data_IF_881337867107
#
_entry.id   IF_881337867107
#
_cell.length_a   1.000
_cell.length_b   1.000
_cell.length_c   1.000
_cell.angle_alpha   90.00
_cell.angle_beta   90.00
_cell.angle_gamma   90.00
#
_symmetry.space_group_name_H-M   'P 1'
#
loop_
_entity.id
_entity.type
_entity.pdbx_description
1 polymer ?
#
# COMPACT_ATOMS: atom_id res chain seq x y z
N UNK A 1 -8.80 26.78 7.84
CA UNK A 1 -7.48 27.02 8.16
C UNK A 1 -6.58 25.89 8.21
N UNK A 2 -5.62 25.49 7.68
CA UNK A 2 -4.54 24.57 7.64
C UNK A 2 -3.11 25.12 7.17
N UNK A 3 -2.06 24.93 7.66
CA UNK A 3 -0.68 25.45 6.94
C UNK A 3 -0.47 25.01 5.57
N UNK A 4 -0.05 25.85 4.66
CA UNK A 4 0.33 25.14 3.50
C UNK A 4 1.78 26.15 3.19
N UNK A 5 2.83 24.88 2.02
CA UNK A 5 4.07 25.47 1.78
C UNK A 5 3.60 26.10 0.26
N UNK A 6 4.89 26.68 -0.13
CA UNK A 6 4.86 26.71 -1.95
C UNK A 6 6.70 26.46 -2.07
N UNK A 7 6.78 25.54 -2.99
CA UNK A 7 8.54 25.11 -3.08
C UNK A 7 9.17 25.99 -3.87
N UNK A 8 9.94 26.52 -3.30
CA UNK A 8 11.07 27.72 -3.73
C UNK A 8 11.79 27.62 -4.79
N UNK A 9 11.77 28.30 -5.78
CA UNK A 9 12.68 28.53 -6.97
C UNK A 9 13.70 27.89 -6.82
N UNK A 10 14.02 26.44 -7.67
CA UNK A 10 15.29 25.48 -7.22
C UNK A 10 16.28 26.51 -8.22
N UNK A 11 17.38 25.97 -7.04
CA UNK A 11 18.59 26.98 -6.95
C UNK A 11 19.56 26.11 -7.13
N UNK A 12 20.86 25.91 -7.92
CA UNK A 12 22.04 25.63 -7.46
C UNK A 12 23.03 25.80 -6.43
N UNK A 13 22.81 26.86 -6.50
CA UNK A 13 23.94 27.63 -5.41
C UNK A 13 23.29 27.51 -3.49
N UNK A 14 22.07 27.41 -3.82
CA UNK A 14 21.30 27.04 -2.27
C UNK A 14 20.70 25.82 -2.43
N UNK A 15 20.30 25.75 -0.86
CA UNK A 15 19.70 24.47 -0.54
C UNK A 15 18.28 25.41 0.32
N UNK A 16 17.30 24.68 0.46
CA UNK A 16 16.23 24.79 1.36
C UNK A 16 15.62 23.53 1.98
N UNK A 17 15.78 23.36 3.81
CA UNK A 17 15.25 22.37 4.36
C UNK A 17 13.22 22.73 5.13
N UNK A 18 12.53 21.71 4.19
CA UNK A 18 11.34 22.19 4.82
C UNK A 18 10.91 20.83 5.33
N UNK A 19 10.28 21.36 7.12
CA UNK A 19 10.60 20.39 7.71
C UNK A 19 9.40 20.54 8.48
N UNK A 20 8.88 19.70 9.60
CA UNK A 20 7.93 20.04 10.58
C UNK A 20 8.36 19.34 12.05
N UNK A 21 8.00 19.68 13.20
CA UNK A 21 8.35 19.04 14.79
C UNK A 21 7.38 19.04 15.74
N UNK A 22 7.83 18.70 16.49
CA UNK A 22 7.00 18.85 17.74
C UNK A 22 6.80 19.28 18.77
N UNK A 23 8.02 20.35 18.75
CA UNK A 23 8.33 21.85 19.28
C UNK A 23 7.96 22.87 18.21
N UNK A 24 7.66 22.44 17.34
CA UNK A 24 7.67 24.02 15.68
C UNK A 24 6.58 23.16 14.84
N UNK A 25 5.39 23.02 15.04
CA UNK A 25 4.58 22.18 14.53
C UNK A 25 3.75 22.60 12.97
N UNK A 26 3.61 22.14 12.20
CA UNK A 26 3.58 23.09 11.05
C UNK A 26 5.05 23.25 9.99
N UNK A 27 4.89 23.66 8.66
CA UNK A 27 5.74 23.89 7.50
C UNK A 27 6.82 24.83 8.43
N UNK A 28 8.47 24.45 8.40
CA UNK A 28 8.93 25.15 8.92
C UNK A 28 10.51 25.51 7.80
N UNK A 29 11.07 26.21 7.85
CA UNK A 29 12.40 26.38 6.71
C UNK A 29 13.62 26.51 7.09
N UNK A 30 14.34 26.43 6.66
CA UNK A 30 16.04 26.69 6.83
C UNK A 30 16.69 26.77 5.38
N UNK A 31 17.39 27.71 5.32
CA UNK A 31 18.05 28.08 3.90
C UNK A 31 19.40 28.48 3.62
N UNK A 32 20.06 27.31 3.21
CA UNK A 32 21.59 27.60 3.37
C UNK A 32 22.31 27.42 1.82
N UNK A 33 23.88 27.43 1.61
CA UNK A 33 24.45 27.89 0.77
C UNK A 33 25.19 26.75 0.10
N UNK A 34 24.95 25.72 -0.87
CA UNK A 34 25.79 24.63 -1.53
C UNK A 34 27.20 25.17 -1.93
N UNK A 35 27.89 24.67 -1.33
CA UNK A 35 29.49 25.19 -1.56
C UNK A 35 30.12 24.00 -2.31
N UNK A 36 31.26 24.45 -3.48
CA UNK A 36 31.92 23.04 -3.54
C UNK A 36 32.88 22.88 -2.50
N UNK A 37 33.12 21.23 -1.85
CA UNK A 37 34.12 21.21 -0.89
C UNK A 37 35.37 21.12 -0.94
N UNK A 38 36.15 21.22 -2.43
CA UNK A 38 37.38 21.74 -2.85
C UNK A 38 37.65 23.16 -2.76
N UNK A 39 36.65 24.14 -2.74
CA UNK A 39 36.48 25.73 -2.67
C UNK A 39 36.79 26.05 -1.08
N UNK A 40 36.34 25.05 -0.18
CA UNK A 40 36.37 25.43 1.20
C UNK A 40 37.67 25.59 1.80
N UNK A 41 37.81 26.76 2.86
CA UNK A 41 39.22 26.88 3.62
C UNK A 41 39.74 25.40 4.36
N UNK A 42 40.39 24.83 4.25
CA UNK A 42 41.03 23.38 4.09
C UNK A 42 40.61 23.21 6.04
N UNK A 43 41.04 24.32 6.93
CA UNK A 43 40.62 24.28 8.47
C UNK A 43 38.65 24.59 8.77
N UNK A 44 38.04 23.35 8.29
CA UNK A 44 36.89 23.25 9.20
C UNK A 44 37.32 23.05 10.51
N UNK A 45 36.51 23.46 11.58
CA UNK A 45 37.04 23.31 13.10
C UNK A 45 37.07 21.63 13.16
N UNK A 46 37.18 21.17 14.09
CA UNK A 46 37.23 20.24 15.06
C UNK A 46 36.61 19.72 15.50
N UNK A 47 34.84 20.27 15.89
CA UNK A 47 33.88 20.31 15.90
C UNK A 47 33.05 20.46 14.73
N UNK A 48 33.30 20.01 13.49
CA UNK A 48 32.35 19.81 12.56
C UNK A 48 32.21 18.75 11.84
N UNK A 49 30.85 18.37 11.52
CA UNK A 49 30.08 17.39 11.21
C UNK A 49 30.32 17.34 9.32
N UNK A 50 30.85 16.34 8.67
CA UNK A 50 31.25 16.65 7.23
C UNK A 50 30.23 15.60 6.93
N UNK A 51 29.50 15.83 5.94
CA UNK A 51 28.77 15.00 5.33
C UNK A 51 29.14 14.65 3.90
N UNK A 52 29.52 13.87 3.39
CA UNK A 52 29.49 13.14 1.99
C UNK A 52 28.82 13.10 1.25
N UNK A 53 28.10 13.33 -0.21
CA UNK A 53 27.62 12.46 -0.75
C UNK A 53 28.00 12.22 -2.14
N UNK A 54 28.14 10.75 -2.69
CA UNK A 54 28.36 10.35 -3.85
C UNK A 54 27.06 10.40 -5.06
N UNK A 55 27.52 10.81 -5.59
CA UNK A 55 26.07 11.17 -6.84
C UNK A 55 26.37 10.05 -7.94
N UNK A 56 28.14 9.25 -8.22
CA UNK A 56 27.94 8.69 -9.43
C UNK A 56 27.39 6.88 -8.80
N UNK A 57 27.44 6.72 -7.35
CA UNK A 57 27.13 5.36 -7.06
C UNK A 57 25.20 5.48 -6.55
N UNK A 58 24.58 4.53 -7.60
CA UNK A 58 23.40 5.29 -7.78
C UNK A 58 22.59 3.66 -7.30
N UNK A 59 22.02 3.80 -5.85
CA UNK A 59 20.36 2.76 -5.37
C UNK A 59 20.10 2.36 -6.15
N UNK A 60 18.49 2.08 -5.35
CA UNK A 60 17.30 1.40 -5.71
C UNK A 60 16.70 3.07 -6.48
N UNK A 61 15.40 3.17 -7.17
CA UNK A 61 14.87 4.44 -7.63
C UNK A 61 13.39 4.24 -6.72
N UNK A 62 13.02 5.39 -6.11
CA UNK A 62 12.47 5.57 -5.34
C UNK A 62 10.94 5.79 -6.24
N UNK A 63 9.98 4.73 -5.90
CA UNK A 63 8.60 4.64 -6.38
C UNK A 63 7.24 5.69 -6.39
N UNK A 64 7.13 6.33 -5.10
CA UNK A 64 6.65 6.79 -4.21
C UNK A 64 6.89 6.77 -2.41
N UNK A 65 6.06 7.71 -2.31
CA UNK A 65 5.72 7.97 -0.50
C UNK A 65 4.25 7.85 -0.12
N UNK A 66 3.70 7.55 0.57
CA UNK A 66 2.36 7.96 1.35
C UNK A 66 1.90 6.72 2.02
N UNK A 67 0.27 7.08 2.26
CA UNK A 67 -0.88 5.89 3.29
C UNK A 67 -1.29 5.14 2.61
N UNK A 68 -2.69 4.74 3.94
CA UNK A 68 -3.67 4.08 3.36
C UNK A 68 -5.03 4.52 3.22
N UNK A 69 -6.09 4.16 2.25
CA UNK A 69 -7.22 4.73 2.13
C UNK A 69 -8.35 3.89 2.63
N UNK A 70 -7.76 3.42 4.19
CA UNK A 70 -9.04 2.92 5.26
C UNK A 70 -10.47 3.11 5.43
N UNK A 71 -11.41 2.43 5.97
CA UNK A 71 -12.75 2.71 5.74
C UNK A 71 -12.45 3.75 6.85
N UNK A 72 -11.81 3.73 8.37
CA UNK A 72 -11.53 4.79 8.86
C UNK A 72 -10.61 6.27 8.77
N UNK A 73 -9.67 5.86 7.83
CA UNK A 73 -9.55 7.00 7.09
C UNK A 73 -10.37 7.84 6.44
N UNK A 74 -11.11 7.20 5.75
CA UNK A 74 -11.94 7.61 4.69
C UNK A 74 -13.66 8.42 5.55
N UNK A 75 -13.70 7.29 6.56
CA UNK A 75 -15.01 7.85 7.01
C UNK A 75 -13.98 9.04 8.19
N UNK A 76 -13.50 9.35 8.54
CA UNK A 76 -12.70 10.48 9.50
C UNK A 76 -12.56 11.56 8.45
N UNK A 77 -12.06 12.19 6.73
CA UNK A 77 -11.88 12.49 5.97
C UNK A 77 -13.72 13.37 5.81
N UNK A 78 -14.44 12.46 5.77
CA UNK A 78 -15.94 12.58 5.11
C UNK A 78 -16.69 13.14 6.22
N UNK A 79 -16.20 13.05 7.71
CA UNK A 79 -16.95 13.48 8.90
C UNK A 79 -16.69 14.94 9.27
N UNK A 80 -15.73 15.44 8.46
CA UNK A 80 -15.21 16.63 8.92
C UNK A 80 -16.21 17.41 7.61
N UNK A 81 -15.92 18.77 8.01
CA UNK A 81 -16.95 19.82 6.61
C UNK A 81 -15.96 19.78 5.77
N UNK A 82 -16.66 19.65 4.37
CA UNK A 82 -15.86 19.78 2.95
C UNK A 82 -14.92 20.86 2.85
N UNK A 83 -14.59 21.79 3.52
CA UNK A 83 -13.37 22.55 3.36
C UNK A 83 -12.54 21.96 4.29
N UNK A 84 -12.60 21.57 5.45
CA UNK A 84 -11.80 21.04 6.15
C UNK A 84 -11.00 19.24 5.43
N UNK A 85 -11.82 18.73 5.10
CA UNK A 85 -11.16 17.39 4.22
C UNK A 85 -10.75 17.41 2.71
N UNK A 86 -11.47 19.01 2.42
CA UNK A 86 -10.20 19.12 1.58
C UNK A 86 -8.91 20.27 1.37
N UNK A 87 -8.65 20.64 2.76
CA UNK A 87 -8.00 21.01 3.17
C UNK A 87 -6.98 19.86 3.78
N UNK A 88 -7.37 18.75 4.33
CA UNK A 88 -6.65 17.73 4.96
C UNK A 88 -6.24 16.94 3.94
N UNK A 89 -6.76 16.55 2.32
CA UNK A 89 -6.87 15.60 1.61
C UNK A 89 -5.08 16.67 0.51
N UNK A 90 -5.73 18.31 0.55
CA UNK A 90 -4.28 18.64 0.12
C UNK A 90 -3.14 18.78 1.06
N UNK A 91 -3.31 18.93 1.88
CA UNK A 91 -1.95 18.79 2.86
C UNK A 91 -1.22 16.85 2.64
N UNK A 92 -1.97 16.68 2.12
CA UNK A 92 -1.22 14.81 2.30
C UNK A 92 -0.95 14.92 0.16
N UNK A 93 -1.34 15.58 -0.61
CA UNK A 93 -1.69 14.98 -1.92
C UNK A 93 -0.95 15.95 -2.99
N UNK A 94 -1.29 17.68 -2.41
CA UNK A 94 -1.52 18.04 -3.53
C UNK A 94 -0.05 19.10 -3.81
N UNK A 95 0.47 19.80 -4.73
CA UNK A 95 1.85 20.77 -4.64
C UNK A 95 1.81 22.26 -3.05
N UNK A 96 1.03 21.90 -2.54
CA UNK A 96 0.70 22.72 -1.47
C UNK A 96 1.76 22.32 0.07
N UNK A 97 1.51 20.38 -0.09
CA UNK A 97 1.73 19.77 0.92
C UNK A 97 2.58 18.63 0.35
N UNK A 98 2.60 17.65 1.11
CA UNK A 98 3.15 16.65 1.06
C UNK A 98 3.88 15.74 -0.41
N UNK A 99 2.90 15.85 -1.32
CA UNK A 99 3.02 15.47 -2.87
C UNK A 99 3.17 13.63 -2.72
N UNK A 100 1.64 13.32 -1.83
CA UNK A 100 1.45 11.86 -1.34
C UNK A 100 1.17 10.99 -3.28
N UNK A 101 2.52 10.27 -3.28
CA UNK A 101 2.46 9.67 -4.72
C UNK A 101 2.06 8.15 -4.73
N UNK A 102 2.08 7.39 -3.65
CA UNK A 102 1.32 6.04 -3.34
C UNK A 102 0.46 5.95 -1.94
N UNK A 103 -0.32 5.02 -2.22
CA UNK A 103 -1.74 4.90 -1.61
C UNK A 103 -1.65 3.45 -1.54
N UNK A 104 -2.10 2.76 -0.21
CA UNK A 104 -2.18 1.56 -0.34
C UNK A 104 -4.18 1.37 0.19
N UNK A 105 -4.75 0.85 -0.37
CA UNK A 105 -6.27 0.75 -0.35
C UNK A 105 -6.99 -0.72 0.26
N UNK A 106 -7.87 -1.09 1.24
CA UNK A 106 -7.81 -2.66 1.47
C UNK A 106 -9.10 -3.15 0.75
N UNK A 107 -8.58 -4.29 0.21
CA UNK A 107 -9.85 -4.90 -0.69
C UNK A 107 -11.00 -5.52 0.39
N UNK A 108 -11.68 -5.06 0.53
CA UNK A 108 -12.70 -5.43 1.44
C UNK A 108 -12.29 -4.49 3.05
N UNK A 109 -12.61 -5.53 3.96
CA UNK A 109 -12.43 -4.63 5.49
C UNK A 109 -11.22 -5.50 5.84
N UNK A 110 -10.81 -3.99 6.66
CA UNK A 110 -9.33 -4.79 7.83
C UNK A 110 -9.55 -4.71 9.39
N UNK A 111 -8.87 -4.44 9.81
CA UNK A 111 -8.82 -3.98 11.10
C UNK A 111 -9.32 -2.45 11.59
N UNK A 112 -9.02 -1.64 10.73
CA UNK A 112 -9.49 -0.30 10.40
C UNK A 112 -10.77 -0.13 10.00
N UNK A 113 -11.91 -1.01 10.41
CA UNK A 113 -13.27 -0.53 9.43
C UNK A 113 -14.18 -1.08 10.50
N UNK A 114 -15.42 -0.59 10.81
CA UNK A 114 -16.48 -0.68 11.79
C UNK A 114 -17.54 -1.94 12.07
N UNK A 115 -17.31 -2.96 10.87
CA UNK A 115 -17.40 -4.52 10.79
C UNK A 115 -16.54 -4.98 9.88
N UNK A 116 -17.07 -6.21 9.95
CA UNK A 116 -15.95 -7.46 9.05
C UNK A 116 -16.98 -7.43 7.88
N UNK A 117 -16.15 -7.47 6.44
CA UNK A 117 -17.00 -7.92 5.67
C UNK A 117 -16.05 -8.27 4.67
N UNK A 118 -16.58 -8.65 3.51
CA UNK A 118 -16.04 -8.75 1.79
C UNK A 118 -16.76 -8.63 1.17
N UNK A 119 -16.68 -8.67 -0.33
CA UNK A 119 -17.26 -8.55 -1.40
C UNK A 119 -17.98 -9.59 -1.97
N UNK A 120 -18.02 -10.94 -1.08
CA UNK A 120 -18.86 -12.16 -1.65
C UNK A 120 -19.32 -12.88 -0.13
N UNK A 121 -19.30 -12.33 0.52
CA UNK A 121 -20.15 -13.16 1.81
C UNK A 121 -21.14 -14.61 1.71
N UNK A 122 -21.43 -14.83 0.15
CA UNK A 122 -22.17 -15.63 0.18
C UNK A 122 -22.07 -17.23 0.01
N UNK A 123 -22.36 -17.86 1.08
CA UNK A 123 -21.68 -19.34 1.25
C UNK A 123 -22.27 -19.79 -0.23
N UNK A 124 -20.68 -20.22 -1.14
CA UNK A 124 -20.90 -21.16 -1.92
C UNK A 124 -20.59 -20.33 -3.31
N UNK A 125 -20.69 -19.35 -3.31
CA UNK A 125 -20.48 -18.82 -4.98
C UNK A 125 -19.39 -18.97 -5.33
N UNK A 126 -19.09 -20.12 -5.77
CA UNK A 126 -17.72 -20.47 -6.31
C UNK A 126 -17.62 -19.59 -8.11
N UNK A 127 -18.87 -19.11 -8.22
CA UNK A 127 -18.77 -18.18 -9.29
C UNK A 127 -18.65 -16.35 -9.72
N UNK A 128 -18.91 -15.57 -8.26
CA UNK A 128 -19.15 -14.68 -7.81
C UNK A 128 -20.44 -13.79 -8.93
N UNK A 129 -21.26 -14.76 -8.31
CA UNK A 129 -22.62 -14.14 -8.97
C UNK A 129 -23.20 -12.79 -8.15
N UNK A 130 -22.69 -13.18 -6.73
CA UNK A 130 -23.37 -12.33 -6.09
C UNK A 130 -22.36 -11.06 -5.32
N UNK A 131 -20.94 -11.26 -6.04
CA UNK A 131 -19.71 -10.13 -5.93
C UNK A 131 -20.26 -8.85 -6.05
N UNK A 132 -19.87 -7.86 -5.10
CA UNK A 132 -20.04 -6.39 -4.96
C UNK A 132 -19.10 -5.74 -4.32
N UNK A 133 -19.10 -4.49 -4.46
CA UNK A 133 -18.21 -3.58 -3.35
C UNK A 133 -19.18 -3.36 -2.60
N UNK A 134 -18.74 -2.88 -1.59
CA UNK A 134 -19.78 -2.92 0.03
C UNK A 134 -20.02 -1.30 -0.48
N UNK A 135 -20.68 -0.48 0.42
CA UNK A 135 -21.51 0.59 0.32
C UNK A 135 -20.05 1.61 1.38
N UNK A 136 -19.29 1.13 2.14
CA UNK A 136 -18.12 2.02 2.65
C UNK A 136 -17.53 2.15 1.21
N UNK A 137 -17.50 1.25 0.23
CA UNK A 137 -16.30 1.54 -1.02
C UNK A 137 -17.02 2.81 -1.73
N UNK A 138 -18.44 2.96 -1.76
CA UNK A 138 -19.30 4.22 -2.65
C UNK A 138 -19.14 5.00 -2.00
N UNK A 139 -19.49 4.83 -0.54
CA UNK A 139 -19.40 6.29 0.38
C UNK A 139 -18.45 6.75 1.03
N UNK A 140 -16.94 6.14 0.95
CA UNK A 140 -16.13 6.88 1.95
C UNK A 140 -15.09 6.28 0.66
N UNK A 141 -14.09 5.04 0.34
CA UNK A 141 -13.28 5.08 -0.21
C UNK A 141 -12.93 5.68 -1.55
N UNK A 142 -13.86 5.27 -2.62
CA UNK A 142 -14.37 5.40 -3.96
C UNK A 142 -13.93 7.13 -3.93
N UNK A 143 -14.89 7.64 -3.56
CA UNK A 143 -14.33 9.38 -3.43
C UNK A 143 -13.77 10.12 -2.89
N UNK A 144 -12.95 9.77 -1.59
CA UNK A 144 -11.83 10.40 -1.41
C UNK A 144 -10.62 10.11 -2.37
N UNK A 145 -10.62 8.73 -2.58
CA UNK A 145 -9.72 8.71 -3.99
C UNK A 145 -9.81 9.35 -4.71
N UNK A 146 -10.67 9.57 -5.06
CA UNK A 146 -11.07 10.39 -6.37
C UNK A 146 -10.40 11.93 -6.32
N UNK A 147 -10.94 12.22 -5.23
CA UNK A 147 -10.62 13.94 -4.31
C UNK A 147 -9.06 13.87 -4.33
N UNK A 148 -8.67 12.91 -4.57
CA UNK A 148 -7.09 13.09 -3.95
C UNK A 148 -6.09 12.74 -5.21
N UNK A 149 -6.75 12.17 -5.99
CA UNK A 149 -6.02 12.24 -7.25
C UNK A 149 -6.42 13.34 -8.17
N UNK A 150 -7.40 13.91 -7.91
CA UNK A 150 -7.60 15.60 -8.59
C UNK A 150 -6.85 16.70 -8.11
N UNK A 151 -6.50 16.22 -6.78
CA UNK A 151 -5.43 17.10 -5.82
C UNK A 151 -4.09 17.13 -6.49
N UNK A 152 -3.79 15.80 -6.71
CA UNK A 152 -2.53 15.41 -7.09
C UNK A 152 -1.48 16.21 -8.37
N UNK A 153 -0.55 16.55 -8.25
CA UNK A 153 0.23 16.50 -9.47
C UNK A 153 0.72 15.39 -10.44
N UNK A 154 0.61 14.58 -9.54
CA UNK A 154 1.54 13.43 -10.50
C UNK A 154 0.19 12.00 -10.18
N UNK A 155 0.76 10.76 -10.89
CA UNK A 155 -0.02 9.92 -10.81
C UNK A 155 0.49 9.38 -9.87
N UNK A 156 -1.23 9.22 -8.86
CA UNK A 156 -1.02 8.58 -7.52
C UNK A 156 -0.96 6.79 -7.77
N UNK A 157 -0.46 6.08 -7.42
CA UNK A 157 0.27 5.15 -7.73
C UNK A 157 -0.85 3.97 -6.28
N UNK A 158 -1.76 3.63 -6.93
CA UNK A 158 -2.92 2.85 -5.66
C UNK A 158 -2.63 1.01 -5.43
N UNK A 159 -2.16 0.61 -4.41
CA UNK A 159 -1.74 -0.88 -3.96
C UNK A 159 -2.91 -1.32 -3.39
N UNK A 160 -3.39 -2.65 -4.07
CA UNK A 160 -4.44 -3.18 -3.34
C UNK A 160 -3.71 -4.31 -1.84
N UNK A 161 -4.66 -4.74 -1.25
CA UNK A 161 -4.48 -5.66 0.18
C UNK A 161 -5.55 -6.37 0.33
N UNK A 162 -5.88 -7.48 0.46
CA UNK A 162 -6.82 -8.07 1.47
C UNK A 162 -6.48 -8.56 2.80
N UNK A 163 -7.54 -8.84 3.50
CA UNK A 163 -7.12 -8.70 5.38
C UNK A 163 -7.48 -10.27 5.12
N UNK A 164 -8.54 -10.87 4.53
CA UNK A 164 -9.39 -12.08 4.64
C UNK A 164 -10.16 -12.22 3.12
N UNK A 165 -10.10 -13.33 2.56
CA UNK A 165 -11.07 -13.94 1.74
C UNK A 165 -12.62 -14.32 2.64
N UNK A 166 -13.92 -14.38 1.62
CA UNK A 166 -14.82 -14.80 2.14
C UNK A 166 -15.20 -16.51 3.09
N UNK A 167 -15.58 -16.18 4.46
CA UNK A 167 -15.47 -17.04 4.95
C UNK A 167 -15.45 -18.78 4.73
N UNK A 168 -16.42 -18.81 4.33
CA UNK A 168 -17.14 -20.06 3.52
C UNK A 168 -15.87 -20.63 2.42
N UNK A 169 -14.54 -19.92 2.11
CA UNK A 169 -13.64 -20.40 1.64
C UNK A 169 -12.71 -20.98 2.33
N UNK A 170 -12.68 -20.79 3.89
CA UNK A 170 -11.76 -21.42 4.72
C UNK A 170 -11.54 -22.31 5.47
N UNK A 171 -10.87 -22.95 6.11
CA UNK A 171 -11.03 -24.26 6.91
C UNK A 171 -11.34 -24.08 8.32
N UNK A 172 -11.94 -22.92 8.84
CA UNK A 172 -12.71 -22.66 9.97
C UNK A 172 -13.43 -22.10 9.90
N UNK A 173 -13.89 -21.51 8.87
CA UNK A 173 -15.27 -20.59 8.69
C UNK A 173 -15.18 -19.34 8.77
N UNK A 174 -13.85 -19.30 9.77
CA UNK A 174 -13.55 -17.31 9.93
C UNK A 174 -13.15 -16.56 9.76
N UNK A 175 -12.96 -15.02 9.60
CA UNK A 175 -12.70 -14.04 8.99
C UNK A 175 -11.54 -13.63 9.73
N UNK A 176 -10.87 -14.20 11.11
CA UNK A 176 -9.78 -13.96 11.86
C UNK A 176 -8.79 -14.86 11.95
N UNK A 177 -8.91 -16.14 11.42
CA UNK A 177 -7.73 -16.79 11.37
C UNK A 177 -8.25 -18.23 10.21
N UNK A 178 -7.34 -19.05 10.14
CA UNK A 178 -8.21 -20.04 9.06
C UNK A 178 -7.27 -19.73 7.93
N UNK A 179 -6.50 -21.20 7.28
CA UNK A 179 -6.20 -21.40 5.59
C UNK A 179 -7.55 -21.21 5.02
N UNK A 180 -6.95 -20.85 3.37
CA UNK A 180 -7.90 -20.86 2.56
C UNK A 180 -7.77 -22.48 2.12
N UNK A 181 -8.65 -23.05 1.95
CA UNK A 181 -8.94 -24.20 1.17
C UNK A 181 -8.49 -24.12 -0.46
N UNK A 182 -7.93 -25.72 -0.60
CA UNK A 182 -7.14 -25.41 -1.68
C UNK A 182 -8.38 -25.11 -3.14
N UNK A 183 -9.51 -26.06 -2.78
CA UNK A 183 -10.55 -25.79 -3.95
C UNK A 183 -10.66 -24.70 -4.31
N UNK A 184 -10.62 -23.63 -3.71
CA UNK A 184 -11.07 -21.85 -3.86
C UNK A 184 -9.63 -21.24 -4.31
N UNK A 185 -8.74 -22.05 -4.36
CA UNK A 185 -7.47 -21.26 -5.11
C UNK A 185 -8.25 -20.41 -6.42
N UNK A 186 -8.61 -21.65 -7.25
CA UNK A 186 -9.38 -20.59 -8.59
C UNK A 186 -10.11 -19.40 -8.62
N UNK A 187 -11.06 -19.42 -7.27
CA UNK A 187 -12.42 -18.77 -6.84
C UNK A 187 -11.44 -17.73 -6.26
N UNK A 188 -10.27 -17.57 -5.33
CA UNK A 188 -9.73 -16.34 -4.71
C UNK A 188 -9.15 -15.75 -5.81
N UNK A 189 -7.95 -16.36 -6.83
CA UNK A 189 -7.85 -15.65 -8.11
C UNK A 189 -8.72 -14.91 -8.72
N UNK A 190 -9.89 -15.28 -9.10
CA UNK A 190 -11.17 -14.49 -9.77
C UNK A 190 -11.48 -13.77 -8.93
N UNK A 191 -11.71 -13.15 -8.01
CA UNK A 191 -12.16 -12.87 -6.78
C UNK A 191 -11.11 -11.50 -6.64
N UNK A 192 -9.81 -11.92 -6.76
CA UNK A 192 -9.07 -10.25 -6.86
C UNK A 192 -9.02 -9.77 -8.03
N UNK A 193 -8.84 -10.54 -9.50
CA UNK A 193 -9.62 -10.03 -10.79
C UNK A 193 -10.75 -9.13 -10.73
N UNK A 194 -11.54 -9.84 -9.99
CA UNK A 194 -13.02 -9.07 -10.41
C UNK A 194 -12.69 -7.81 -9.26
N UNK A 195 -12.21 -7.77 -8.34
CA UNK A 195 -12.25 -6.67 -7.13
C UNK A 195 -11.65 -5.24 -8.46
N UNK A 196 -10.10 -5.64 -9.23
CA UNK A 196 -9.61 -4.79 -10.50
C UNK A 196 -10.87 -4.30 -11.52
N UNK A 197 -11.85 -5.44 -11.72
CA UNK A 197 -12.75 -4.99 -12.81
C UNK A 197 -14.16 -4.03 -11.97
N UNK A 198 -14.44 -4.16 -10.79
CA UNK A 198 -15.39 -2.89 -10.66
C UNK A 198 -14.87 -1.88 -10.08
N UNK A 199 -13.28 -1.73 -9.46
CA UNK A 199 -12.86 -0.22 -9.28
C UNK A 199 -12.83 0.51 -10.89
N UNK A 200 -11.96 -0.51 -11.47
CA UNK A 200 -12.05 0.44 -12.92
C UNK A 200 -12.74 0.87 -13.75
N UNK A 201 -14.18 0.51 -12.96
CA UNK A 201 -15.63 0.86 -13.54
C UNK A 201 -16.03 2.52 -13.33
N UNK A 202 -15.26 2.46 -11.76
CA UNK A 202 -15.71 3.56 -10.75
C UNK A 202 -14.00 4.65 -11.49
N UNK A 203 -13.58 3.82 -12.70
CA UNK A 203 -12.14 4.99 -13.63
C UNK A 203 -10.96 5.03 -12.48
N UNK A 204 -11.21 3.65 -11.61
CA UNK A 204 -9.81 4.12 -10.51
C UNK A 204 -8.91 2.40 -10.41
N UNK A 205 -7.79 2.47 -11.32
CA UNK A 205 -7.23 1.50 -11.41
C UNK A 205 -5.70 1.42 -10.68
N UNK A 206 -5.39 0.30 -10.32
CA UNK A 206 -4.53 -0.14 -9.49
C UNK A 206 -2.93 -0.74 -9.92
N UNK A 207 -1.85 0.33 -9.36
CA UNK A 207 -0.86 0.03 -9.98
C UNK A 207 -0.06 -1.72 -9.54
N UNK A 208 -0.38 -1.82 -8.22
CA UNK A 208 -0.13 -3.41 -8.33
C UNK A 208 -1.23 -3.76 -7.00
N UNK A 209 -1.16 -4.76 -6.78
CA UNK A 209 -1.80 -5.72 -5.31
C UNK A 209 -0.91 -6.89 -4.78
N UNK A 210 -1.24 -7.30 -3.73
CA UNK A 210 -1.08 -8.73 -3.07
C UNK A 210 -2.47 -9.26 -3.21
N UNK A 211 -2.18 -10.99 -2.56
CA UNK A 211 -3.32 -11.54 -2.60
C UNK A 211 -4.00 -12.04 -1.18
N UNK A 212 -2.97 -11.15 0.30
CA UNK A 212 -2.86 -11.10 1.13
C UNK A 212 -2.29 -9.73 2.05
N UNK A 213 -2.91 -9.39 3.55
CA UNK A 213 -2.47 -8.98 4.29
C UNK A 213 -1.55 -9.78 5.60
N UNK A 214 -0.82 -9.63 5.51
CA UNK A 214 0.27 -10.44 6.82
C UNK A 214 -0.10 -12.19 7.37
N UNK A 215 -0.22 -13.00 6.13
CA UNK A 215 -0.45 -14.36 5.95
C UNK A 215 0.19 -15.79 7.35
N UNK A 216 1.38 -14.77 7.82
CA UNK A 216 2.02 -15.68 8.79
C UNK A 216 1.63 -15.18 10.43
N UNK A 217 0.95 -13.40 10.57
CA UNK A 217 0.55 -13.06 12.03
C UNK A 217 -0.04 -13.87 12.78
N UNK A 218 -1.62 -14.39 12.76
CA UNK A 218 -2.31 -15.34 12.93
C UNK A 218 -1.65 -16.81 13.39
N UNK A 219 -0.63 -17.18 12.66
CA UNK A 219 0.15 -18.60 12.80
C UNK A 219 0.90 -18.68 14.41
N UNK A 220 1.35 -17.37 14.75
CA UNK A 220 2.19 -17.59 15.50
C UNK A 220 1.49 -16.84 16.82
N UNK A 221 0.73 -15.62 17.12
CA UNK A 221 -0.25 -15.22 17.41
C UNK A 221 -1.11 -16.08 18.11
N UNK A 222 -1.47 -16.15 19.48
CA UNK A 222 -2.15 -16.74 20.49
C UNK A 222 -3.74 -16.86 19.93
N UNK A 223 -3.85 -15.07 19.85
CA UNK A 223 -4.82 -14.60 19.85
C UNK A 223 -4.60 -13.37 18.56
N UNK A 224 -5.64 -13.65 17.87
CA UNK A 224 -5.55 -12.52 16.43
C UNK A 224 -7.00 -12.87 16.48
N UNK A 225 -7.73 -11.52 16.42
CA UNK A 225 -9.10 -11.27 16.46
C UNK A 225 -9.40 -10.49 15.31
N UNK A 226 -8.59 -9.61 14.77
CA UNK A 226 -9.16 -9.08 13.11
C UNK A 226 -8.61 -9.87 12.07
N UNK A 227 -9.31 -9.01 11.14
CA UNK A 227 -9.38 -9.97 9.76
C UNK A 227 -7.96 -10.09 9.18
N UNK A 228 -7.81 -11.77 8.65
CA UNK A 228 -6.88 -12.56 8.98
C UNK A 228 -6.86 -13.86 7.50
N UNK A 229 -6.29 -14.06 6.84
CA UNK A 229 -6.44 -15.02 6.07
C UNK A 229 -4.91 -15.96 5.90
N UNK A 230 -4.87 -16.80 6.33
CA UNK A 230 -3.33 -17.72 7.02
C UNK A 230 -3.34 -18.36 5.83
N UNK A 231 -2.12 -18.00 5.12
CA UNK A 231 -0.98 -18.72 3.87
C UNK A 231 0.27 -19.38 4.67
N UNK A 232 1.03 -20.66 4.15
CA UNK A 232 1.74 -20.96 4.02
C UNK A 232 2.61 -20.80 2.99
N UNK A 233 4.23 -20.28 2.97
CA UNK A 233 4.13 -20.06 1.21
C UNK A 233 4.48 -20.61 0.34
N UNK A 234 4.32 -22.51 0.71
CA UNK A 234 4.08 -23.46 -0.46
C UNK A 234 2.92 -23.54 -1.01
N UNK A 235 1.85 -23.21 -0.46
CA UNK A 235 0.16 -23.01 -0.77
C UNK A 235 0.45 -21.48 -1.77
N UNK A 236 0.68 -20.67 -1.12
CA UNK A 236 0.66 -19.26 -1.67
C UNK A 236 1.51 -19.99 -3.15
N UNK A 237 2.61 -20.05 -3.46
CA UNK A 237 3.45 -20.57 -4.34
C UNK A 237 2.56 -21.12 -5.57
N UNK A 238 2.13 -22.33 -5.35
CA UNK A 238 0.73 -23.23 -5.82
C UNK A 238 0.02 -22.04 -6.45
N UNK A 239 -0.57 -21.54 -5.36
CA UNK A 239 -2.02 -20.56 -5.86
C UNK A 239 -1.49 -19.15 -6.96
N UNK A 240 -0.34 -18.67 -6.61
CA UNK A 240 0.29 -17.74 -7.87
C UNK A 240 0.92 -18.58 -9.38
N UNK A 241 1.78 -19.71 -9.38
CA UNK A 241 1.62 -20.39 -10.57
C UNK A 241 0.54 -20.89 -11.11
N UNK A 242 -0.56 -21.44 -10.21
CA UNK A 242 -1.15 -22.23 -11.50
C UNK A 242 -2.36 -21.97 -11.36
N UNK A 243 -2.95 -20.47 -11.03
CA UNK A 243 -3.95 -19.76 -10.35
C UNK A 243 -3.67 -18.17 -11.29
N UNK A 244 -3.58 -17.47 -10.01
CA UNK A 244 -3.54 -16.00 -9.78
C UNK A 244 -2.47 -15.48 -10.96
N UNK A 245 -1.39 -16.04 -11.37
CA UNK A 245 -0.59 -15.24 -11.96
C UNK A 245 -0.78 -15.48 -13.35
N UNK A 246 -0.82 -16.58 -13.84
CA UNK A 246 -1.50 -16.75 -15.10
C UNK A 246 -3.22 -16.13 -15.57
N UNK A 247 -3.83 -16.14 -14.60
CA UNK A 247 -4.94 -15.31 -15.00
C UNK A 247 -4.69 -14.10 -15.18
N UNK A 248 -3.84 -13.55 -14.18
CA UNK A 248 -3.68 -12.04 -14.00
C UNK A 248 -2.98 -11.55 -15.12
N UNK A 249 -2.14 -12.52 -15.65
CA UNK A 249 -1.21 -12.43 -16.98
C UNK A 249 -2.01 -12.31 -18.45
N UNK A 250 -2.90 -13.01 -17.85
CA UNK A 250 -4.14 -13.35 -19.22
C UNK A 250 -4.66 -12.46 -19.67
N UNK A 251 -5.25 -11.37 -18.36
CA UNK A 251 -6.15 -10.73 -18.24
C UNK A 251 -6.02 -8.98 -19.20
N UNK A 252 -6.74 -8.73 -18.94
CA UNK A 252 -6.78 -6.80 -19.23
C UNK A 252 -5.83 -6.08 -18.33
N UNK A 253 -5.45 -6.88 -17.23
CA UNK A 253 -4.98 -5.96 -16.08
C UNK A 253 -3.26 -6.85 -16.13
N UNK A 254 -2.70 -7.53 -16.92
CA UNK A 254 -1.77 -8.33 -16.96
C UNK A 254 -0.36 -7.00 -16.43
N UNK A 255 -0.54 -5.97 -16.85
CA UNK A 255 0.54 -4.97 -16.48
C UNK A 255 0.74 -3.94 -15.20
N UNK A 256 -0.90 -4.68 -14.29
CA UNK A 256 -0.61 -4.43 -12.73
C UNK A 256 0.81 -5.77 -11.98
N UNK A 257 1.54 -4.78 -11.03
CA UNK A 257 2.41 -5.33 -10.87
C UNK A 257 1.82 -6.25 -9.05
N UNK A 258 2.10 -7.46 -8.93
CA UNK A 258 1.57 -8.63 -8.10
C UNK A 258 3.07 -8.40 -7.20
N UNK A 259 2.38 -8.19 -5.92
CA UNK A 259 3.40 -8.29 -5.00
C UNK A 259 2.86 -9.73 -3.76
N UNK A 260 4.38 -9.89 -3.15
CA UNK A 260 3.79 -11.01 -2.39
C UNK A 260 4.98 -10.73 -0.93
N UNK A 261 4.85 -11.30 -0.26
CA UNK A 261 4.93 -11.22 1.25
C UNK A 261 4.09 -10.37 2.31
N UNK A 262 3.51 -9.08 2.24
CA UNK A 262 3.20 -7.94 2.97
C UNK A 262 3.19 -8.61 4.45
N UNK A 263 4.26 -8.83 5.34
CA UNK A 263 4.38 -8.87 6.91
C UNK A 263 5.59 -8.97 7.15
N UNK A 264 5.71 -8.91 8.42
CA UNK A 264 6.96 -8.44 9.04
C UNK A 264 8.48 -8.86 8.56
N UNK A 265 8.93 -8.26 8.20
CA UNK A 265 10.95 -8.71 8.00
C UNK A 265 11.37 -9.58 8.76
N UNK A 266 10.87 -9.94 9.76
CA UNK A 266 11.48 -11.70 10.59
C UNK A 266 11.36 -12.61 9.91
N UNK A 267 10.22 -12.93 8.68
CA UNK A 267 9.99 -13.99 7.89
C UNK A 267 9.89 -14.11 6.87
N UNK A 268 10.86 -12.95 6.30
CA UNK A 268 11.04 -12.67 4.74
C UNK A 268 11.76 -13.55 4.40
N UNK A 269 12.81 -14.10 4.79
CA UNK A 269 14.01 -15.41 4.19
C UNK A 269 13.10 -16.70 4.47
N UNK A 270 12.70 -17.04 5.16
CA UNK A 270 11.54 -17.98 5.43
C UNK A 270 11.03 -17.94 4.46
N UNK A 271 10.26 -17.19 3.88
CA UNK A 271 8.79 -16.66 3.07
C UNK A 271 9.60 -16.73 1.68
N UNK A 272 11.09 -15.84 1.20
CA UNK A 272 10.84 -15.75 -0.11
C UNK A 272 11.75 -17.29 -0.40
N UNK A 273 12.51 -18.22 0.61
CA UNK A 273 13.34 -19.34 0.16
C UNK A 273 12.26 -20.62 -0.24
N UNK A 274 11.25 -20.61 0.15
CA UNK A 274 10.37 -20.84 0.17
C UNK A 274 9.36 -20.75 -1.48
N UNK A 275 9.18 -19.91 -1.41
CA UNK A 275 8.48 -19.27 -2.45
C UNK A 275 9.28 -19.25 -4.01
N UNK A 276 10.15 -17.83 -3.81
CA UNK A 276 10.75 -18.17 -5.23
C UNK A 276 12.01 -19.11 -5.88
N UNK A 277 11.65 -20.22 -5.35
CA UNK A 277 12.67 -21.38 -5.61
C UNK A 277 11.82 -22.21 -6.58
N UNK A 278 10.54 -21.65 -6.69
CA UNK A 278 9.73 -22.08 -8.20
C UNK A 278 10.07 -20.86 -9.12
N UNK A 279 10.72 -21.09 -10.05
CA UNK A 279 10.44 -20.34 -11.18
C UNK A 279 9.23 -19.96 -12.13
N UNK A 280 8.32 -20.52 -12.33
CA UNK A 280 7.03 -20.85 -12.71
C UNK A 280 6.41 -19.69 -11.75
N UNK A 281 6.46 -19.82 -10.38
CA UNK A 281 5.62 -18.97 -9.55
C UNK A 281 6.31 -17.63 -9.65
N UNK A 282 8.21 -17.69 -9.50
CA UNK A 282 8.62 -16.46 -9.60
C UNK A 282 8.22 -15.51 -10.46
N UNK A 283 8.53 -16.09 -12.07
CA UNK A 283 8.15 -15.01 -13.00
C UNK A 283 7.08 -14.65 -13.12
N UNK A 284 5.94 -15.02 -12.14
CA UNK A 284 4.88 -13.74 -11.88
C UNK A 284 5.05 -12.92 -10.73
N UNK A 285 6.04 -12.62 -10.02
CA UNK A 285 6.00 -11.44 -8.50
C UNK A 285 6.67 -10.25 -9.08
N UNK A 286 6.10 -9.19 -9.42
CA UNK A 286 6.59 -7.95 -9.58
C UNK A 286 7.55 -7.88 -8.17
N UNK A 287 7.49 -7.95 -7.44
CA UNK A 287 8.13 -7.00 -5.83
C UNK A 287 7.56 -8.15 -4.88
N UNK A 288 8.13 -7.51 -3.34
CA UNK A 288 8.38 -8.56 -2.00
C UNK A 288 7.83 -6.91 -1.03
N UNK A 289 6.67 -6.91 -0.45
CA UNK A 289 6.10 -6.27 0.80
C UNK A 289 6.76 -6.62 1.95
N UNK A 290 7.05 -5.29 2.41
CA UNK A 290 7.57 -5.59 4.23
C UNK A 290 7.28 -4.22 5.36
N UNK A 291 6.25 -4.86 6.18
CA UNK A 291 6.06 -4.35 7.50
C UNK A 291 7.16 -4.44 8.77
N UNK A 292 6.53 -3.18 9.37
CA UNK A 292 7.52 -2.79 10.45
C UNK A 292 6.34 -2.62 11.85
N UNK A 293 6.77 -3.12 12.59
CA UNK A 293 5.91 -3.40 13.69
C UNK A 293 7.06 -4.29 15.21
N UNK A 294 7.64 -4.89 14.97
CA UNK A 294 8.61 -5.65 16.27
C UNK A 294 10.36 -5.51 15.72
N UNK A 295 10.67 -4.59 15.22
CA UNK A 295 11.81 -3.72 14.86
C UNK A 295 12.61 -3.55 16.14
#
# INVERSE_FOLDING_TARGET
>A
YCDTFTYPSRSTENFTHIFTSNHTPGYNFHWGTVQNASTLPISLSDQSITVKVNISNKSHRLKGIGGSFTDSFCINVKSLSEEAGNNLLRSYFSRSGNEYKMARVPIASSDFCTRTYTYDDTPGDVNLEYFKLAPEDYTYKIPVISAAREMSPHNLYLFGSPWTSPNWTKNDNSYTRGYMKEEYFGYWAKYLLRFLEEYRKEGIEFWGFSPFNEPINSLYLKQYLINNMQWLPMAHRVFIRDHLGPLLRASPFNATKLVTFEDGRLFLEYWLDRVMVDKAAADYIDGVSLHWYRD
#
